data_IF_683865880595
#
_entry.id   IF_683865880595
#
_cell.length_a   1.000
_cell.length_b   1.000
_cell.length_c   1.000
_cell.angle_alpha   90.00
_cell.angle_beta   90.00
_cell.angle_gamma   90.00
#
_symmetry.space_group_name_H-M   'P 1'
#
loop_
_entity.id
_entity.type
_entity.pdbx_description
1 polymer ?
#
# COMPACT_ATOMS: atom_id res chain seq x y z
N UNK A 1 7.41 82.03 7.68
CA UNK A 1 5.92 81.47 7.57
C UNK A 1 7.16 80.18 6.78
N UNK A 2 6.60 78.67 6.76
CA UNK A 2 7.24 77.28 6.12
C UNK A 2 6.70 77.01 4.74
N UNK A 3 6.35 77.94 3.80
CA UNK A 3 5.80 77.42 2.60
C UNK A 3 6.80 76.79 1.56
N UNK A 4 7.90 77.25 1.59
CA UNK A 4 8.85 76.19 0.51
C UNK A 4 9.29 75.11 0.54
N UNK A 5 9.83 75.00 2.00
CA UNK A 5 9.53 73.21 2.32
C UNK A 5 8.60 71.94 1.81
N UNK A 6 7.05 72.73 2.37
CA UNK A 6 6.43 71.84 2.07
C UNK A 6 6.11 71.57 0.38
N UNK A 7 6.20 72.51 -0.48
CA UNK A 7 6.29 72.23 -1.75
C UNK A 7 7.22 71.26 -2.51
N UNK A 8 8.70 71.40 -2.08
CA UNK A 8 10.02 70.59 -2.10
C UNK A 8 9.06 68.99 -2.02
N UNK A 9 9.23 68.78 -0.60
CA UNK A 9 8.56 68.01 -0.23
C UNK A 9 7.14 67.26 -0.38
N UNK A 10 6.29 67.64 -1.45
CA UNK A 10 5.42 67.30 -2.00
C UNK A 10 5.45 66.82 -3.82
N UNK A 11 6.41 67.69 -4.25
CA UNK A 11 7.20 67.50 -5.77
C UNK A 11 8.02 66.18 -5.30
N UNK A 12 9.11 65.68 -4.62
CA UNK A 12 9.23 65.13 -4.29
C UNK A 12 8.82 63.67 -4.09
N UNK A 13 7.20 63.48 -3.54
CA UNK A 13 6.42 62.48 -3.04
C UNK A 13 5.49 62.22 -4.40
N UNK A 14 5.42 63.32 -5.03
CA UNK A 14 4.49 62.62 -6.09
C UNK A 14 5.40 62.33 -7.61
N UNK A 15 7.08 62.35 -7.91
CA UNK A 15 7.93 62.11 -8.19
C UNK A 15 8.27 59.92 -8.20
N UNK A 16 7.91 59.92 -6.40
CA UNK A 16 8.20 58.49 -6.28
C UNK A 16 6.88 57.63 -6.34
N UNK A 17 5.91 58.35 -6.12
CA UNK A 17 4.63 57.50 -6.56
C UNK A 17 4.60 57.16 -8.00
N UNK A 18 4.59 57.60 -9.13
CA UNK A 18 4.47 57.66 -10.61
C UNK A 18 5.67 56.48 -10.93
N UNK A 19 6.98 56.65 -10.10
CA UNK A 19 8.20 55.49 -10.61
C UNK A 19 7.18 54.11 -10.23
N UNK A 20 6.70 54.32 -8.83
CA UNK A 20 6.45 53.12 -7.73
C UNK A 20 5.14 52.47 -8.97
N UNK A 21 3.85 53.01 -9.25
CA UNK A 21 3.32 52.68 -10.06
C UNK A 21 3.38 51.75 -11.12
N UNK A 22 4.34 52.92 -12.04
CA UNK A 22 4.94 51.97 -13.02
C UNK A 22 6.02 51.07 -12.91
N UNK A 23 6.64 50.21 -12.35
CA UNK A 23 7.32 49.42 -11.58
C UNK A 23 6.05 48.50 -11.69
N UNK A 24 5.04 48.63 -10.33
CA UNK A 24 4.57 47.80 -10.40
C UNK A 24 3.36 47.23 -11.66
N UNK A 25 3.10 48.29 -12.43
CA UNK A 25 2.55 47.53 -13.78
C UNK A 25 2.90 46.80 -14.25
N UNK A 26 4.55 46.86 -14.67
CA UNK A 26 5.69 45.93 -15.07
C UNK A 26 5.79 45.17 -14.79
N UNK A 27 5.67 44.46 -13.29
CA UNK A 27 5.29 43.57 -12.53
C UNK A 27 4.64 42.33 -12.83
N UNK A 28 3.41 43.20 -12.49
CA UNK A 28 1.53 42.41 -13.01
C UNK A 28 1.88 41.91 -14.67
N UNK A 29 2.27 42.85 -15.49
CA UNK A 29 2.72 42.25 -16.49
C UNK A 29 3.36 41.88 -17.14
N UNK A 30 4.96 41.09 -16.42
CA UNK A 30 5.74 40.02 -16.41
C UNK A 30 5.16 38.86 -15.86
N UNK A 31 4.05 38.98 -14.88
CA UNK A 31 3.83 37.97 -14.20
C UNK A 31 2.55 37.41 -15.17
N UNK A 32 1.71 38.18 -15.52
CA UNK A 32 0.72 37.87 -16.48
C UNK A 32 0.98 37.26 -17.61
N UNK A 33 2.24 37.59 -18.44
CA UNK A 33 2.59 37.20 -19.43
C UNK A 33 3.50 35.69 -19.07
N UNK A 34 4.01 35.68 -18.20
CA UNK A 34 4.76 34.40 -16.89
C UNK A 34 3.50 33.04 -17.12
N UNK A 35 2.76 33.86 -16.54
CA UNK A 35 1.52 32.51 -16.64
C UNK A 35 0.79 32.16 -17.92
N UNK A 36 1.17 32.65 -18.84
CA UNK A 36 0.48 32.38 -20.90
C UNK A 36 1.66 30.91 -21.53
N UNK A 37 2.94 31.85 -20.73
CA UNK A 37 4.11 30.86 -21.49
C UNK A 37 4.40 29.01 -20.36
N UNK A 38 3.98 28.85 -19.80
CA UNK A 38 3.52 27.72 -19.44
C UNK A 38 2.95 26.63 -20.35
N UNK A 39 3.72 25.82 -21.04
CA UNK A 39 2.89 24.43 -21.67
C UNK A 39 2.11 23.97 -21.09
N UNK A 40 1.14 23.37 -21.91
CA UNK A 40 -0.30 23.01 -21.43
C UNK A 40 0.39 21.62 -20.89
N UNK A 41 1.44 21.01 -20.96
CA UNK A 41 2.18 19.52 -20.80
C UNK A 41 2.41 19.33 -19.28
N UNK A 42 2.81 20.41 -18.83
CA UNK A 42 2.97 20.18 -16.94
C UNK A 42 1.98 20.00 -16.33
N UNK A 43 0.72 20.80 -16.49
CA UNK A 43 -0.30 20.82 -15.66
C UNK A 43 -1.06 19.30 -15.44
N UNK A 44 -0.81 18.40 -16.81
CA UNK A 44 -1.11 16.99 -16.91
C UNK A 44 -0.50 16.09 -16.08
N UNK A 45 0.66 16.05 -16.35
CA UNK A 45 2.17 15.71 -15.76
C UNK A 45 1.91 15.78 -14.14
N UNK A 46 2.13 16.78 -13.67
CA UNK A 46 1.96 17.33 -12.56
C UNK A 46 0.43 16.65 -11.92
N UNK A 47 -0.43 16.62 -12.26
CA UNK A 47 -1.57 15.87 -11.58
C UNK A 47 -1.82 14.46 -11.69
N UNK A 48 -0.83 13.91 -12.75
CA UNK A 48 -0.73 12.97 -13.25
C UNK A 48 0.50 12.03 -11.85
N UNK A 49 1.56 12.94 -11.48
CA UNK A 49 2.58 12.58 -10.83
C UNK A 49 1.86 12.67 -9.35
N UNK A 50 1.16 13.68 -9.05
CA UNK A 50 0.27 13.55 -7.33
C UNK A 50 -0.04 12.53 -7.45
N UNK A 51 -1.01 11.69 -8.23
CA UNK A 51 -2.05 10.62 -8.61
C UNK A 51 -0.85 9.46 -8.15
N UNK A 52 -0.44 9.40 -9.25
CA UNK A 52 0.98 8.21 -9.14
C UNK A 52 1.64 8.09 -7.66
N UNK A 53 2.09 9.28 -7.26
CA UNK A 53 3.04 9.04 -5.62
C UNK A 53 1.50 8.91 -4.72
N UNK A 54 0.62 9.53 -4.80
CA UNK A 54 -0.53 8.84 -3.75
C UNK A 54 -0.82 7.88 -4.00
N UNK A 55 -0.93 7.18 -5.28
CA UNK A 55 -1.57 5.57 -5.12
C UNK A 55 -0.20 4.85 -5.10
N UNK A 56 0.56 4.63 -5.31
CA UNK A 56 2.56 4.36 -4.95
C UNK A 56 2.34 4.07 -3.62
N UNK A 57 2.56 5.24 -2.50
CA UNK A 57 2.26 5.46 -1.20
C UNK A 57 1.89 4.14 -0.83
N UNK A 58 0.09 4.19 -1.10
CA UNK A 58 -0.58 3.45 -0.69
C UNK A 58 -0.75 1.72 -0.86
N UNK A 59 -0.47 1.61 -2.34
CA UNK A 59 -0.16 0.32 -2.95
C UNK A 59 1.23 -0.37 -2.33
N UNK A 60 2.19 0.42 -2.22
CA UNK A 60 3.48 -0.14 -1.24
C UNK A 60 3.83 -1.34 -0.29
N UNK A 61 2.63 -0.79 1.12
CA UNK A 61 2.60 -1.00 2.09
C UNK A 61 2.22 -2.34 2.22
N UNK A 62 0.74 -2.33 1.12
CA UNK A 62 0.12 -3.05 0.76
C UNK A 62 0.77 -4.52 0.33
N UNK A 63 1.35 -4.45 -0.40
CA UNK A 63 2.19 -5.22 -1.95
C UNK A 63 2.96 -5.79 -0.72
N UNK A 64 4.00 -4.82 0.13
CA UNK A 64 4.05 -5.88 1.19
C UNK A 64 4.09 -6.39 2.00
N UNK A 65 3.23 -6.26 2.70
CA UNK A 65 2.61 -6.98 3.64
C UNK A 65 1.98 -8.18 2.66
N UNK A 66 1.20 -8.54 1.62
CA UNK A 66 0.41 -9.36 0.85
C UNK A 66 1.85 -10.27 0.62
N UNK A 67 3.09 -10.23 0.32
CA UNK A 67 4.40 -10.36 -0.04
C UNK A 67 4.86 -11.36 1.14
N UNK A 68 4.93 -10.35 2.51
CA UNK A 68 5.02 -11.87 3.49
C UNK A 68 3.91 -12.50 3.92
N UNK A 69 2.96 -12.19 3.94
CA UNK A 69 1.75 -13.00 3.80
C UNK A 69 1.92 -14.79 2.93
N UNK A 70 2.48 -14.43 1.95
CA UNK A 70 2.73 -15.13 0.65
C UNK A 70 3.51 -16.07 1.04
N UNK A 71 4.86 -15.59 1.66
CA UNK A 71 5.80 -16.66 2.40
C UNK A 71 5.29 -17.70 3.46
N UNK A 72 4.84 -16.68 4.40
CA UNK A 72 4.18 -17.81 5.47
C UNK A 72 2.98 -19.27 4.71
N UNK A 73 2.37 -18.80 3.89
CA UNK A 73 0.97 -19.46 3.26
C UNK A 73 2.02 -20.52 2.47
N UNK A 74 3.15 -20.26 1.85
CA UNK A 74 4.20 -21.49 1.48
C UNK A 74 4.54 -22.60 1.99
N UNK A 75 5.06 -21.71 2.98
CA UNK A 75 5.39 -22.95 4.35
C UNK A 75 4.73 -23.41 5.10
N UNK A 76 3.65 -22.98 5.34
CA UNK A 76 2.58 -23.94 5.75
C UNK A 76 1.94 -24.94 4.82
N UNK A 77 1.71 -24.53 3.36
CA UNK A 77 1.49 -25.72 2.53
C UNK A 77 2.26 -26.60 2.39
N UNK A 78 3.66 -26.37 2.04
CA UNK A 78 4.78 -27.08 2.58
C UNK A 78 4.64 -28.29 3.96
N UNK A 79 4.75 -28.03 4.75
CA UNK A 79 4.59 -28.30 6.29
C UNK A 79 3.45 -29.60 6.16
N UNK A 80 2.00 -28.78 5.46
CA UNK A 80 1.02 -29.68 5.86
C UNK A 80 1.43 -30.92 4.82
N UNK A 81 1.52 -30.67 3.74
CA UNK A 81 2.08 -31.70 2.30
C UNK A 81 2.83 -32.78 3.01
N UNK A 82 3.86 -32.09 3.31
CA UNK A 82 5.21 -33.02 3.98
C UNK A 82 4.70 -34.19 5.38
N UNK A 83 3.55 -33.64 6.21
CA UNK A 83 3.12 -33.85 7.38
C UNK A 83 2.38 -35.41 6.69
N UNK A 84 1.44 -34.65 5.90
CA UNK A 84 0.52 -35.79 4.96
C UNK A 84 1.07 -36.74 4.88
N UNK A 85 2.09 -36.68 3.77
CA UNK A 85 2.88 -38.11 3.34
C UNK A 85 3.62 -38.38 4.37
N UNK A 86 4.37 -38.26 5.41
CA UNK A 86 5.46 -38.67 6.18
C UNK A 86 4.54 -39.27 7.41
N UNK A 87 3.01 -39.32 7.73
CA UNK A 87 2.10 -39.70 8.30
C UNK A 87 1.99 -40.69 7.60
N UNK A 88 1.16 -40.95 6.30
CA UNK A 88 0.72 -42.11 6.14
C UNK A 88 1.98 -43.28 5.85
N UNK A 89 3.58 -43.01 5.02
CA UNK A 89 4.35 -43.44 5.47
C UNK A 89 4.74 -44.32 6.71
N UNK A 90 4.61 -43.47 7.85
CA UNK A 90 5.10 -44.02 9.03
C UNK A 90 4.28 -44.77 9.97
N UNK A 91 2.90 -43.98 10.07
CA UNK A 91 2.46 -43.86 11.03
C UNK A 91 1.11 -45.12 10.52
N UNK A 92 0.57 -45.01 9.50
CA UNK A 92 -0.41 -46.24 8.87
C UNK A 92 0.34 -46.60 7.41
N UNK A 93 1.27 -47.60 7.95
CA UNK A 93 1.86 -48.45 6.48
C UNK A 93 0.95 -49.36 5.79
N UNK A 94 1.01 -49.31 4.64
CA UNK A 94 0.29 -50.36 4.12
C UNK A 94 -0.22 -51.51 4.69
N UNK A 95 -1.17 -52.55 4.30
CA UNK A 95 -1.35 -53.58 4.90
C UNK A 95 -2.69 -54.25 6.43
N UNK A 96 -2.77 -55.20 6.52
CA UNK A 96 -3.71 -55.70 7.33
C UNK A 96 -3.07 -55.63 8.71
N UNK A 97 -1.28 -55.63 8.79
CA UNK A 97 -1.09 -55.54 9.69
C UNK A 97 -0.14 -54.09 10.31
N UNK A 98 -0.30 -53.48 9.28
CA UNK A 98 -0.48 -52.22 8.99
C UNK A 98 -1.64 -51.52 10.21
N UNK A 99 -2.86 -51.53 9.37
CA UNK A 99 -4.07 -51.84 10.40
C UNK A 99 -4.15 -51.87 11.73
N UNK A 100 -3.94 -52.93 11.95
CA UNK A 100 -3.95 -53.72 13.62
C UNK A 100 -2.44 -52.95 14.11
N UNK A 101 -1.44 -52.54 13.70
CA UNK A 101 -0.53 -51.93 14.45
C UNK A 101 -1.03 -50.46 14.56
N UNK A 102 -1.50 -49.31 13.91
CA UNK A 102 -1.45 -48.47 13.76
C UNK A 102 -2.35 -47.81 15.01
N UNK A 103 -3.28 -48.29 15.98
CA UNK A 103 -3.40 -47.90 17.19
C UNK A 103 -1.96 -47.52 18.21
N UNK A 104 -1.53 -48.72 17.80
CA UNK A 104 0.07 -48.27 18.78
C UNK A 104 0.56 -46.89 17.82
N UNK A 105 1.27 -47.64 16.94
CA UNK A 105 1.78 -46.38 16.30
C UNK A 105 1.35 -45.15 16.45
N UNK A 106 -0.19 -44.53 16.25
CA UNK A 106 -0.74 -43.56 16.51
C UNK A 106 -0.32 -42.75 17.84
N UNK A 107 0.07 -43.58 18.90
CA UNK A 107 0.33 -43.05 20.03
C UNK A 107 1.99 -42.98 20.16
N UNK A 108 2.17 -42.78 19.33
CA UNK A 108 4.25 -42.39 19.19
C UNK A 108 3.92 -41.16 19.01
N UNK A 109 5.37 -40.55 19.72
CA UNK A 109 5.35 -39.09 19.71
C UNK A 109 5.51 -38.55 18.75
N UNK A 110 6.22 -38.94 17.44
CA UNK A 110 6.04 -38.33 15.68
C UNK A 110 5.10 -38.61 15.20
N UNK A 111 4.12 -39.64 15.71
CA UNK A 111 2.71 -39.66 14.45
C UNK A 111 1.85 -38.60 15.26
N UNK A 112 1.95 -38.06 16.74
CA UNK A 112 1.24 -36.96 17.06
C UNK A 112 2.13 -35.74 16.65
N UNK A 113 3.22 -35.51 16.99
CA UNK A 113 3.32 -34.18 16.49
C UNK A 113 2.88 -33.78 14.76
N UNK A 114 3.12 -35.18 13.78
CA UNK A 114 2.44 -34.96 12.47
C UNK A 114 1.00 -34.81 12.13
N UNK A 115 0.20 -35.39 13.14
CA UNK A 115 -0.79 -34.79 13.47
C UNK A 115 -1.35 -33.73 13.65
N UNK A 116 -1.07 -33.18 15.07
CA UNK A 116 -0.60 -31.67 15.23
C UNK A 116 -0.69 -31.22 14.04
N UNK A 117 0.57 -31.03 12.94
CA UNK A 117 0.85 -30.20 11.90
C UNK A 117 0.13 -30.47 10.81
N UNK A 118 -0.57 -31.58 10.81
CA UNK A 118 -1.53 -31.41 9.66
C UNK A 118 -3.18 -30.77 10.33
N UNK A 119 -3.41 -31.20 11.65
CA UNK A 119 -4.52 -30.07 11.76
C UNK A 119 -4.67 -28.92 12.03
N UNK A 120 -3.21 -28.26 12.57
CA UNK A 120 -3.02 -26.69 12.27
C UNK A 120 -2.75 -26.05 11.21
N UNK A 121 -1.78 -27.10 10.12
CA UNK A 121 -1.75 -26.49 8.63
C UNK A 121 -2.99 -26.45 8.17
N UNK A 122 -3.89 -27.32 7.96
CA UNK A 122 -5.62 -26.93 7.62
C UNK A 122 -5.59 -26.11 8.05
N UNK A 123 -6.17 -26.14 9.84
CA UNK A 123 -6.68 -25.13 10.10
C UNK A 123 -6.42 -23.40 9.43
N UNK A 124 -4.93 -23.32 9.49
CA UNK A 124 -4.20 -21.79 9.22
C UNK A 124 -4.85 -21.98 7.64
N UNK A 125 -4.56 -22.61 6.49
CA UNK A 125 -4.87 -22.64 4.94
C UNK A 125 -6.75 -22.51 4.56
N UNK A 126 -7.40 -23.02 5.82
CA UNK A 126 -8.76 -22.73 5.60
C UNK A 126 -8.89 -21.52 6.38
N UNK A 127 -8.26 -20.53 7.21
CA UNK A 127 -8.97 -19.49 7.88
C UNK A 127 -8.77 -18.21 6.91
N UNK A 128 -7.44 -18.61 5.68
CA UNK A 128 -6.73 -17.60 4.75
C UNK A 128 -8.20 -17.22 3.76
N UNK A 129 -8.35 -18.57 3.35
CA UNK A 129 -9.41 -18.63 2.71
C UNK A 129 -10.91 -18.13 2.90
N UNK A 130 -11.27 -18.28 4.05
CA UNK A 130 -12.76 -17.69 4.26
C UNK A 130 -12.35 -16.37 4.90
N UNK A 131 -10.82 -15.77 5.04
CA UNK A 131 -10.67 -14.25 5.08
C UNK A 131 -10.65 -13.45 3.51
N UNK A 132 -10.68 -14.23 2.87
CA UNK A 132 -11.00 -14.38 1.28
C UNK A 132 -12.38 -14.04 0.85
N UNK A 133 -12.61 -15.00 1.43
CA UNK A 133 -14.58 -15.33 1.21
C UNK A 133 -14.88 -14.16 1.93
N UNK A 134 -14.64 -13.73 2.66
CA UNK A 134 -15.69 -12.67 3.81
C UNK A 134 -15.42 -11.68 2.77
N UNK A 135 -14.04 -10.99 2.17
CA UNK A 135 -13.95 -10.02 1.83
C UNK A 135 -14.42 -10.38 0.12
N UNK A 136 -14.80 -11.43 -0.72
CA UNK A 136 -15.13 -11.47 -1.35
C UNK A 136 -16.75 -11.27 -1.92
N UNK A 137 -17.18 -11.90 -0.42
CA UNK A 137 -18.72 -11.46 -0.39
C UNK A 137 -19.17 -10.29 -0.16
N UNK A 138 -18.39 -9.18 1.18
CA UNK A 138 -18.11 -8.05 1.13
C UNK A 138 -18.48 -6.90 0.07
N UNK A 139 -17.72 -7.43 -1.24
CA UNK A 139 -17.61 -6.55 -2.26
C UNK A 139 -18.66 -7.16 -3.16
N UNK A 140 -19.30 -8.14 -3.14
CA UNK A 140 -20.52 -8.59 -4.05
C UNK A 140 -21.92 -8.14 -3.18
N UNK A 141 -21.83 -7.65 -2.00
CA UNK A 141 -22.85 -7.11 -1.07
C UNK A 141 -22.70 -5.98 -1.96
N UNK A 142 -22.10 -4.84 -2.15
CA UNK A 142 -21.47 -3.56 -2.17
C UNK A 142 -21.99 -3.34 -3.74
N UNK A 143 -22.19 -4.26 -4.30
CA UNK A 143 -22.81 -4.19 -6.00
C UNK A 143 -24.45 -3.88 -5.90
N UNK A 144 -24.88 -4.51 -5.13
CA UNK A 144 -26.44 -4.66 -4.90
C UNK A 144 -26.86 -2.50 -4.08
#
# INVERSE_FOLDING_TARGET
>A
MPRSKVLEKQKENMSTNQETQTYQESLETKESIKKTEEPPDKNILHTVYEYIISAVNTIVPVLKWLYFISKVYIIWITIHYISCQLYVHYCVPSGITGYLLSPFLVSSPQCKALRWAFYNGGNIIDNMWNYLGVWASTQLLKIE
#
